data_IF_820091344258
#
_entry.id   IF_820091344258
#
_cell.length_a   1.000
_cell.length_b   1.000
_cell.length_c   1.000
_cell.angle_alpha   90.00
_cell.angle_beta   90.00
_cell.angle_gamma   90.00
#
_symmetry.space_group_name_H-M   'P 1'
#
loop_
_entity.id
_entity.type
_entity.pdbx_description
1 polymer ?
#
# COMPACT_ATOMS: atom_id res chain seq x y z
N UNK A 1 21.74 3.14 5.20
CA UNK A 1 22.21 3.37 5.41
C UNK A 1 20.92 2.53 5.56
N UNK A 2 20.34 2.29 5.35
CA UNK A 2 19.45 1.50 5.28
C UNK A 2 18.56 1.72 6.08
N UNK A 3 18.01 1.56 6.57
CA UNK A 3 17.34 1.59 6.73
C UNK A 3 16.19 1.49 7.06
N UNK A 4 16.21 0.73 7.65
CA UNK A 4 15.23 0.14 7.79
C UNK A 4 14.35 0.77 7.78
N UNK A 5 13.93 1.06 8.03
CA UNK A 5 12.27 1.02 7.60
C UNK A 5 12.04 1.94 6.96
N UNK A 6 12.72 2.03 5.95
CA UNK A 6 12.96 2.38 4.62
C UNK A 6 11.74 1.78 3.92
N UNK A 7 10.61 2.24 3.38
CA UNK A 7 9.84 1.66 2.78
C UNK A 7 10.12 1.94 1.34
N UNK A 8 9.86 1.05 0.46
CA UNK A 8 10.33 1.43 -1.64
C UNK A 8 9.35 2.21 -1.82
N UNK A 9 9.80 2.55 -2.87
CA UNK A 9 9.29 3.22 -4.06
C UNK A 9 7.80 3.18 -4.30
N UNK A 10 7.41 1.69 -4.29
CA UNK A 10 6.47 1.36 -4.15
C UNK A 10 5.34 1.00 -3.19
N UNK A 11 5.75 1.01 -2.46
CA UNK A 11 5.08 1.25 -0.65
C UNK A 11 4.39 2.24 -0.18
N UNK A 12 5.58 3.61 -0.54
CA UNK A 12 5.15 4.50 -0.13
C UNK A 12 4.16 5.08 -1.31
N UNK A 13 3.96 4.22 -2.73
CA UNK A 13 2.84 4.42 -3.86
C UNK A 13 1.73 3.82 -3.32
N UNK A 14 1.84 3.19 -2.80
CA UNK A 14 0.26 1.95 -1.95
C UNK A 14 0.05 2.96 -0.99
N UNK A 15 1.14 3.70 0.00
CA UNK A 15 0.48 4.16 1.07
C UNK A 15 -0.12 5.55 0.32
N UNK A 16 0.30 5.97 -0.32
CA UNK A 16 -0.36 7.68 -0.99
C UNK A 16 -1.55 7.24 -1.70
N UNK A 17 -1.66 6.72 -2.09
CA UNK A 17 -2.70 5.96 -2.47
C UNK A 17 -4.03 5.51 -1.82
N UNK A 18 -3.76 4.98 -1.00
CA UNK A 18 -4.76 4.59 0.19
C UNK A 18 -4.80 5.92 0.92
N UNK A 19 -4.68 6.45 1.00
CA UNK A 19 -4.69 7.68 1.84
C UNK A 19 -5.54 8.84 0.76
N UNK A 20 -4.97 8.78 -0.39
CA UNK A 20 -5.82 9.91 -1.59
C UNK A 20 -7.52 9.11 -1.45
N UNK A 21 -7.40 7.68 -1.40
CA UNK A 21 -8.84 7.31 -1.68
C UNK A 21 -9.76 7.74 -0.10
N UNK A 22 -9.22 7.11 0.75
CA UNK A 22 -10.29 7.55 1.83
C UNK A 22 -10.33 8.81 2.09
N UNK A 23 -9.37 9.45 1.74
CA UNK A 23 -10.10 10.86 1.66
C UNK A 23 -11.27 11.27 0.58
N UNK A 24 -10.52 10.87 -0.29
CA UNK A 24 -11.92 10.99 -1.28
C UNK A 24 -12.98 10.23 -1.29
N UNK A 25 -12.95 9.03 -0.87
CA UNK A 25 -14.28 7.84 -1.18
C UNK A 25 -14.63 7.56 0.51
N UNK A 26 -13.80 8.31 1.56
CA UNK A 26 -14.17 7.83 2.58
C UNK A 26 -13.66 6.04 3.40
N UNK A 27 -13.44 5.56 2.48
CA UNK A 27 -12.99 4.47 2.59
C UNK A 27 -12.10 3.49 1.72
N UNK A 28 -10.73 2.78 2.32
CA UNK A 28 -9.79 2.31 1.36
C UNK A 28 -10.34 1.58 0.64
N UNK A 29 -9.25 1.59 -0.60
CA UNK A 29 -9.54 0.86 -2.06
C UNK A 29 -9.44 -0.56 -1.87
N UNK A 30 -9.68 -1.27 -2.63
CA UNK A 30 -9.55 -2.80 -2.72
C UNK A 30 -8.29 -3.13 -3.42
N UNK A 31 -7.97 -4.47 -2.61
CA UNK A 31 -6.68 -4.84 -3.39
C UNK A 31 -6.33 -4.71 -4.82
N UNK A 32 -7.38 -5.12 -5.25
CA UNK A 32 -7.13 -5.16 -7.24
C UNK A 32 -7.12 -3.62 -7.29
N UNK A 33 -8.01 -2.89 -6.51
CA UNK A 33 -7.98 -1.10 -7.37
C UNK A 33 -6.05 -0.74 -6.78
N UNK A 34 -5.45 -1.45 -6.04
CA UNK A 34 -4.36 -1.28 -5.78
C UNK A 34 -3.37 -1.78 -6.40
N UNK A 35 -3.69 -2.55 -6.96
CA UNK A 35 -2.70 -3.21 -8.05
C UNK A 35 -2.82 -2.61 -8.95
N UNK A 36 -3.67 -2.21 -9.71
CA UNK A 36 -4.15 -1.51 -10.90
C UNK A 36 -3.36 0.22 -10.66
N UNK A 37 -3.65 0.45 -9.68
CA UNK A 37 -2.93 1.77 -9.84
C UNK A 37 -1.17 2.31 -9.52
N UNK A 38 -1.02 0.81 -9.19
CA UNK A 38 0.82 0.69 -8.90
C UNK A 38 1.01 -0.22 -10.21
N UNK A 39 0.62 -0.89 -10.41
CA UNK A 39 0.62 -1.66 -12.13
C UNK A 39 1.40 -2.97 -11.89
N UNK A 40 0.76 -3.87 -10.54
CA UNK A 40 0.88 -4.96 -10.33
C UNK A 40 0.16 -6.04 -10.87
N UNK A 41 0.29 -6.83 -11.42
CA UNK A 41 -0.76 -7.78 -12.12
C UNK A 41 -1.20 -8.81 -11.04
N UNK A 42 -0.58 -8.98 -10.07
CA UNK A 42 -0.21 -10.01 -9.08
C UNK A 42 -1.31 -9.71 -7.74
N UNK A 43 -2.37 -9.92 -6.80
CA UNK A 43 -2.89 -9.66 -6.07
C UNK A 43 -2.29 -9.99 -5.10
N UNK A 44 -1.29 -11.27 -5.31
CA UNK A 44 -0.72 -12.32 -4.03
C UNK A 44 0.54 -10.61 -3.54
N UNK A 45 1.20 -9.82 -4.73
CA UNK A 45 2.15 -8.98 -4.12
C UNK A 45 1.46 -8.14 -3.31
N UNK A 46 0.61 -7.79 -4.21
CA UNK A 46 -0.20 -6.56 -3.11
C UNK A 46 -0.72 -6.84 -1.97
N UNK A 47 -1.12 -8.47 -1.57
CA UNK A 47 -1.40 -8.81 -0.53
C UNK A 47 -0.08 -8.47 0.47
N UNK A 48 1.24 -8.85 -0.41
CA UNK A 48 2.51 -8.80 0.73
C UNK A 48 2.97 -7.68 1.40
N UNK A 49 2.65 -6.58 -0.12
CA UNK A 49 3.08 -5.19 0.22
C UNK A 49 2.19 -4.45 1.20
N UNK A 50 1.33 -5.09 1.45
CA UNK A 50 0.10 -4.55 2.43
C UNK A 50 0.36 -5.41 3.79
N UNK A 51 0.58 -6.64 4.03
CA UNK A 51 0.92 -7.06 5.34
C UNK A 51 2.35 -6.29 5.81
N UNK A 52 3.29 -6.12 4.98
CA UNK A 52 4.73 -5.65 5.47
C UNK A 52 3.61 -4.07 5.93
N UNK A 53 3.18 -3.32 5.67
CA UNK A 53 3.15 -1.67 5.99
C UNK A 53 2.01 -1.94 6.91
N UNK A 54 1.63 -3.25 7.53
CA UNK A 54 0.69 -2.83 8.46
C UNK A 54 1.61 -3.09 9.49
N UNK A 55 2.67 -4.71 9.36
CA UNK A 55 3.76 -4.79 10.27
C UNK A 55 4.32 -3.84 10.58
N UNK A 56 4.89 -3.02 9.64
CA UNK A 56 5.35 -1.53 10.19
C UNK A 56 4.78 -0.68 10.98
N UNK A 57 3.44 -0.93 11.05
CA UNK A 57 2.41 0.39 11.53
C UNK A 57 1.97 1.60 10.40
N UNK A 58 2.48 1.15 9.41
CA UNK A 58 2.10 2.19 8.49
C UNK A 58 0.22 2.33 7.93
N UNK A 59 0.03 0.72 8.39
CA UNK A 59 -1.91 0.60 7.95
C UNK A 59 -2.34 -0.07 9.33
N UNK A 60 -3.57 0.25 9.41
CA UNK A 60 -4.18 -0.92 10.49
C UNK A 60 -5.51 -0.82 10.17
N UNK A 61 -5.60 -2.43 10.46
CA UNK A 61 -6.37 -3.40 10.13
C UNK A 61 -7.67 -2.61 10.42
#
# INVERSE_FOLDING_TARGET
MGTRAETTRKEKAILKFIEEQVIENGYPPSVREIGKAIGLSSTATVHAYLAKLEKQGFIKK
#
